data_IF_367446503349
#
_entry.id   IF_367446503349
#
_cell.length_a   1.000
_cell.length_b   1.000
_cell.length_c   1.000
_cell.angle_alpha   90.00
_cell.angle_beta   90.00
_cell.angle_gamma   90.00
#
_symmetry.space_group_name_H-M   'P 1'
#
loop_
_entity.id
_entity.type
_entity.pdbx_description
1 polymer ?
#
# COMPACT_ATOMS: atom_id res chain seq x y z
N UNK A 1 13.15 -4.75 13.50
CA UNK A 1 12.91 -4.20 12.38
C UNK A 1 11.10 -3.62 12.11
N UNK A 2 11.19 -2.23 11.72
CA UNK A 2 10.18 -1.58 11.19
C UNK A 2 9.40 -1.82 10.62
N UNK A 3 7.85 -1.83 10.64
CA UNK A 3 6.31 -2.30 10.17
C UNK A 3 5.51 -1.25 10.07
N UNK A 4 4.66 -1.17 8.92
CA UNK A 4 3.54 -0.75 8.88
C UNK A 4 2.38 -1.07 9.06
N UNK A 5 1.03 -0.71 9.11
CA UNK A 5 -0.26 -1.39 8.72
C UNK A 5 -1.08 -0.20 7.92
N UNK A 6 -1.67 -0.63 6.60
CA UNK A 6 -2.38 0.12 6.17
C UNK A 6 -3.82 -0.30 6.07
N UNK A 7 -4.58 0.70 6.59
CA UNK A 7 -6.41 0.42 6.98
C UNK A 7 -6.86 0.89 5.95
N UNK A 8 -7.83 -0.13 4.88
CA UNK A 8 -7.96 0.18 3.16
C UNK A 8 -9.56 0.92 3.70
N UNK A 9 -9.97 0.93 4.89
CA UNK A 9 -11.48 1.22 5.18
C UNK A 9 -11.36 2.69 5.23
N UNK A 10 -10.19 3.55 6.05
CA UNK A 10 -9.84 4.51 6.35
C UNK A 10 -8.85 5.08 5.48
N UNK A 11 -8.57 4.83 4.15
CA UNK A 11 -7.70 4.33 3.52
C UNK A 11 -6.33 5.30 3.97
N UNK A 12 -5.47 5.26 5.47
CA UNK A 12 -4.53 5.13 6.62
C UNK A 12 -3.64 4.41 6.34
N UNK A 13 -2.52 4.82 6.70
CA UNK A 13 -1.05 4.08 6.85
C UNK A 13 -0.46 4.58 7.98
N UNK A 14 -0.01 3.73 8.97
CA UNK A 14 0.62 3.53 10.15
C UNK A 14 2.05 3.42 10.13
N UNK A 15 2.96 4.00 10.06
CA UNK A 15 4.36 3.70 10.53
C UNK A 15 5.12 3.25 11.68
N UNK A 16 5.43 2.10 12.41
CA UNK A 16 5.71 2.15 13.23
C UNK A 16 7.02 1.49 13.16
N UNK A 17 8.02 2.29 14.70
CA UNK A 17 9.24 1.45 14.53
C UNK A 17 9.47 0.16 15.10
N UNK A 18 11.04 -0.38 15.02
CA UNK A 18 11.18 -1.82 15.72
C UNK A 18 10.82 -2.11 16.97
N UNK A 19 10.45 -1.46 18.13
CA UNK A 19 10.35 -0.82 19.46
C UNK A 19 8.45 -1.12 19.49
N UNK A 20 7.94 -0.87 18.26
CA UNK A 20 6.57 -1.11 18.32
C UNK A 20 6.10 0.42 18.40
N UNK A 21 6.81 1.49 18.56
CA UNK A 21 6.48 2.76 18.59
C UNK A 21 6.15 3.43 17.35
N UNK A 22 4.47 4.12 17.40
CA UNK A 22 4.21 4.96 15.93
C UNK A 22 4.89 6.14 16.10
N UNK A 23 4.91 6.03 14.87
CA UNK A 23 6.35 7.09 14.19
C UNK A 23 5.99 8.20 13.61
N UNK A 24 4.41 8.23 13.03
CA UNK A 24 3.47 9.11 12.07
C UNK A 24 2.32 8.30 11.37
N UNK A 25 1.51 8.76 11.04
CA UNK A 25 0.55 8.05 10.26
C UNK A 25 0.38 8.90 8.66
N UNK A 26 -0.38 8.66 7.88
CA UNK A 26 -0.55 9.68 6.53
C UNK A 26 -1.91 8.97 5.84
N UNK A 27 -2.86 9.99 5.25
CA UNK A 27 -3.59 9.22 4.03
C UNK A 27 -2.75 8.56 3.00
N UNK A 28 -3.48 7.37 2.44
CA UNK A 28 -3.08 6.48 1.34
C UNK A 28 -4.31 6.71 0.06
N UNK A 29 -3.82 6.79 -1.10
CA UNK A 29 -4.59 6.23 -2.40
C UNK A 29 -4.36 4.87 -2.10
N UNK A 30 -5.73 4.10 -2.70
CA UNK A 30 -5.58 2.78 -2.94
C UNK A 30 -6.32 2.51 -3.76
N UNK A 31 -6.16 1.35 -4.39
CA UNK A 31 -6.75 0.25 -5.55
C UNK A 31 -8.20 0.86 -5.82
N UNK A 32 -8.42 1.08 -6.95
CA UNK A 32 -10.00 1.65 -7.18
C UNK A 32 -11.01 0.74 -6.80
N UNK A 33 -10.93 -0.17 -7.20
CA UNK A 33 -12.04 -1.54 -6.25
C UNK A 33 -12.11 -1.44 -4.87
N UNK A 34 -12.79 -1.89 -4.00
CA UNK A 34 -12.85 -2.61 -3.07
C UNK A 34 -12.81 -4.21 -2.98
N UNK A 35 -11.85 -4.51 -2.24
CA UNK A 35 -11.37 -6.05 -2.31
C UNK A 35 -10.19 -6.62 -1.96
N UNK A 36 -10.08 -7.50 -0.94
CA UNK A 36 -8.34 -8.55 -0.17
C UNK A 36 -8.09 -8.90 -1.33
N UNK A 37 -8.40 -9.73 -2.23
CA UNK A 37 -7.46 -9.98 -3.38
C UNK A 37 -6.81 -9.63 -4.73
N UNK A 38 -5.67 -9.82 -4.79
CA UNK A 38 -5.23 -9.51 -6.16
C UNK A 38 -5.58 -10.78 -7.45
N UNK A 39 -5.85 -10.25 -8.75
CA UNK A 39 -6.27 -11.45 -9.51
C UNK A 39 -4.92 -12.44 -9.99
N UNK A 40 -4.84 -13.16 -10.43
CA UNK A 40 -3.48 -14.00 -11.44
C UNK A 40 -3.00 -13.50 -11.98
N UNK A 41 -1.77 -13.58 -11.89
CA UNK A 41 -1.21 -12.79 -13.18
C UNK A 41 -0.78 -11.21 -13.66
N UNK A 42 -1.68 -10.51 -12.47
CA UNK A 42 -1.74 -8.90 -12.46
C UNK A 42 -0.74 -8.17 -12.53
N UNK A 43 0.91 -8.58 -12.13
CA UNK A 43 1.93 -7.78 -11.90
C UNK A 43 2.10 -8.36 -13.70
N UNK A 44 1.95 -8.82 -14.44
CA UNK A 44 2.44 -8.76 -15.92
C UNK A 44 1.28 -8.29 -16.86
N UNK A 45 0.70 -7.87 -16.38
CA UNK A 45 -0.30 -7.37 -17.57
C UNK A 45 -0.26 -5.75 -17.17
N UNK A 46 -0.63 -5.17 -18.58
CA UNK A 46 -0.41 -3.78 -18.62
C UNK A 46 -1.25 -2.90 -18.28
N UNK A 47 -1.11 -1.87 -17.56
CA UNK A 47 -2.40 -0.93 -16.48
C UNK A 47 -3.12 -0.66 -17.35
N UNK A 48 -3.30 -0.40 -18.59
CA UNK A 48 -4.25 -0.25 -19.58
C UNK A 48 -5.74 -1.27 -19.50
N UNK A 49 -4.76 -2.28 -19.78
CA UNK A 49 -5.86 -3.74 -19.19
C UNK A 49 -6.37 -4.28 -18.28
N UNK A 50 -6.42 -3.50 -17.45
CA UNK A 50 -6.53 -4.10 -16.25
C UNK A 50 -8.09 -3.22 -15.95
N UNK A 51 -8.97 -3.60 -15.96
CA UNK A 51 -10.35 -3.61 -15.36
C UNK A 51 -10.35 -2.90 -14.39
N UNK A 52 -11.43 -1.86 -13.92
CA UNK A 52 -11.68 -0.98 -12.82
C UNK A 52 -11.72 -2.01 -11.51
N UNK A 53 -12.94 -2.80 -11.92
CA UNK A 53 -12.76 -3.79 -10.42
C UNK A 53 -11.93 -5.29 -10.29
N UNK A 54 -10.72 -5.19 -10.99
CA UNK A 54 -9.82 -5.86 -10.71
C UNK A 54 -8.64 -4.81 -10.08
N UNK A 55 -8.96 -3.93 -9.89
CA UNK A 55 -7.90 -2.75 -9.26
C UNK A 55 -7.85 -2.64 -7.93
N UNK A 56 -7.53 -3.81 -6.96
CA UNK A 56 -8.03 -3.97 -5.47
C UNK A 56 -6.11 -3.45 -5.15
N UNK A 57 -5.89 -3.25 -3.49
CA UNK A 57 -4.93 -3.02 -2.84
C UNK A 57 -5.48 -4.67 -2.22
N UNK A 58 -4.60 -5.36 -2.26
CA UNK A 58 -4.59 -6.77 -2.04
C UNK A 58 -4.20 -6.92 0.24
N UNK A 59 -5.28 -7.52 0.89
CA UNK A 59 -4.90 -7.52 1.90
C UNK A 59 -3.93 -9.01 2.59
N UNK A 60 -3.00 -8.56 3.69
CA UNK A 60 -2.18 -9.44 4.12
C UNK A 60 -1.09 -9.23 4.25
N UNK A 61 0.15 -9.96 4.81
CA UNK A 61 1.33 -9.51 5.45
C UNK A 61 3.08 -9.76 4.08
N UNK A 62 3.16 -8.37 4.34
CA UNK A 62 4.47 -8.45 2.99
C UNK A 62 5.82 -8.00 4.00
N UNK A 63 6.69 -8.89 3.20
CA UNK A 63 8.10 -8.12 3.49
C UNK A 63 8.64 -7.84 2.82
N UNK A 64 8.75 -6.21 3.18
CA UNK A 64 9.12 -5.14 2.60
C UNK A 64 10.33 -4.47 2.16
N UNK A 65 10.53 -4.71 0.99
CA UNK A 65 12.10 -3.89 1.23
C UNK A 65 12.29 -2.70 0.13
N UNK A 66 12.86 -1.84 0.40
CA UNK A 66 13.34 -0.39 -1.26
C UNK A 66 14.08 -1.29 -2.05
N UNK A 67 13.78 -0.67 -3.14
CA UNK A 67 14.19 -0.85 -4.56
C UNK A 67 13.75 0.27 -5.76
N UNK A 68 13.87 -0.13 -6.72
CA UNK A 68 13.81 0.65 -7.64
C UNK A 68 12.17 0.61 -8.74
N UNK A 69 11.63 1.04 -8.80
CA UNK A 69 10.82 0.93 -10.69
C UNK A 69 11.33 0.97 -11.53
N UNK A 70 10.66 1.05 -12.72
CA UNK A 70 10.92 0.96 -14.38
C UNK A 70 11.70 2.00 -14.50
N UNK A 71 10.89 3.15 -13.99
CA UNK A 71 11.80 4.44 -14.09
C UNK A 71 12.96 4.82 -13.41
N UNK A 72 13.55 3.85 -12.76
CA UNK A 72 14.31 4.31 -11.30
C UNK A 72 14.25 4.86 -10.29
N UNK A 73 12.98 5.39 -9.68
CA UNK A 73 12.78 5.88 -8.87
C UNK A 73 12.85 4.93 -7.82
N UNK A 74 13.09 5.05 -6.63
CA UNK A 74 12.92 4.56 -5.43
C UNK A 74 11.08 3.83 -4.55
N UNK A 75 10.97 2.75 -4.45
CA UNK A 75 9.84 2.49 -4.28
C UNK A 75 9.80 1.69 -2.76
N UNK A 76 9.35 1.29 -2.42
CA UNK A 76 8.99 -0.06 -1.32
C UNK A 76 8.26 -1.11 -1.81
N UNK A 77 8.91 -2.09 -2.11
CA UNK A 77 7.99 -3.49 -2.72
C UNK A 77 7.33 -4.24 -1.62
N UNK A 78 6.24 -4.68 -1.55
CA UNK A 78 5.93 -5.23 -1.74
C UNK A 78 5.20 -6.34 -1.46
N UNK A 79 4.95 -6.65 -2.74
CA UNK A 79 4.68 -8.26 -3.66
C UNK A 79 5.80 -7.95 -5.02
N UNK A 80 6.42 -8.97 -5.46
CA UNK A 80 6.62 -8.48 -7.50
C UNK A 80 5.84 -9.24 -7.55
N UNK A 81 5.29 -10.56 -7.29
CA UNK A 81 4.94 -11.49 -8.35
C UNK A 81 3.42 -10.41 -8.89
N UNK A 82 2.32 -9.94 -7.55
CA UNK A 82 1.78 -8.95 -8.13
C UNK A 82 1.98 -7.44 -8.18
N UNK A 83 3.27 -7.07 -8.38
CA UNK A 83 3.58 -6.03 -8.39
C UNK A 83 2.91 -4.68 -7.74
N UNK A 84 2.91 -4.68 -6.28
CA UNK A 84 2.41 -4.63 -5.44
C UNK A 84 3.71 -3.48 -4.83
N UNK A 85 3.57 -2.21 -4.75
CA UNK A 85 4.39 -1.51 -3.81
C UNK A 85 3.43 0.00 -3.12
N UNK A 86 4.67 0.34 -2.31
CA UNK A 86 4.03 1.46 -1.90
C UNK A 86 5.25 2.67 -2.53
N UNK A 87 4.54 3.89 -2.56
CA UNK A 87 5.36 4.87 -3.44
C UNK A 87 5.01 6.24 -2.86
N UNK A 88 5.74 7.66 -3.18
CA UNK A 88 4.98 8.56 -3.27
C UNK A 88 4.04 8.65 -4.25
N UNK A 89 3.15 9.37 -3.70
CA UNK A 89 2.20 9.82 -4.98
C UNK A 89 3.27 10.49 -6.20
N UNK A 90 2.90 10.30 -7.00
CA UNK A 90 3.05 10.79 -8.36
C UNK A 90 2.45 11.81 -9.05
N UNK A 91 2.47 13.11 -9.59
CA UNK A 91 2.04 14.02 -10.69
C UNK A 91 1.11 12.88 -11.38
N UNK A 92 0.32 12.86 -11.68
CA UNK A 92 -0.96 11.92 -12.69
C UNK A 92 -1.76 12.72 -13.62
N UNK A 93 -2.29 12.49 -14.34
CA UNK A 93 -2.88 13.14 -15.25
C UNK A 93 -4.08 14.35 -14.18
N UNK A 94 -3.98 15.91 -14.92
CA UNK A 94 -4.88 16.68 -14.42
C UNK A 94 -6.51 16.24 -13.59
N UNK A 95 -6.97 15.25 -14.60
CA UNK A 95 -8.54 14.31 -14.82
C UNK A 95 -8.62 13.55 -13.32
N UNK A 96 -7.31 13.11 -13.04
CA UNK A 96 -7.09 12.28 -11.61
C UNK A 96 -7.08 12.65 -10.50
N UNK A 97 -6.61 14.09 -10.28
CA UNK A 97 -6.98 15.12 -9.09
C UNK A 97 -6.29 14.31 -7.49
N UNK A 98 -4.95 13.82 -7.86
CA UNK A 98 -4.64 12.46 -6.68
C UNK A 98 -4.50 13.21 -5.55
N UNK A 99 -3.99 14.17 -5.54
CA UNK A 99 -3.29 15.13 -4.36
C UNK A 99 -4.79 15.83 -3.79
N UNK A 100 -5.02 16.18 -4.61
CA UNK A 100 -6.89 16.33 -3.83
C UNK A 100 -7.76 15.59 -3.23
N UNK A 101 -7.22 14.53 -3.57
CA UNK A 101 -8.14 12.27 -3.66
C UNK A 101 -7.45 12.43 -1.75
N UNK A 102 -5.89 12.54 -1.91
CA UNK A 102 -5.10 12.61 -0.59
C UNK A 102 -5.22 13.59 0.31
N UNK A 103 -5.87 14.57 0.24
CA UNK A 103 -6.46 15.88 0.89
C UNK A 103 -7.74 15.73 1.81
N UNK A 104 -8.56 14.55 0.67
CA UNK A 104 -10.09 14.77 0.92
C UNK A 104 -10.03 13.93 2.28
N UNK A 105 -11.18 14.64 2.96
CA UNK A 105 -11.59 13.59 4.10
C UNK A 105 -11.92 12.45 3.98
N UNK A 106 -12.66 12.02 3.24
CA UNK A 106 -13.73 10.86 2.69
C UNK A 106 -12.49 9.68 2.09
N UNK A 107 -12.65 8.74 2.92
CA UNK A 107 -12.07 7.32 2.23
C UNK A 107 -11.93 6.98 0.94
N UNK A 108 -13.54 6.90 0.23
CA UNK A 108 -14.11 6.82 -0.99
C UNK A 108 -13.14 7.43 -1.57
N UNK A 109 -13.06 8.98 -1.91
CA UNK A 109 -11.88 9.50 -2.70
C UNK A 109 -11.15 9.46 -3.35
N UNK A 110 -10.09 8.32 -2.33
CA UNK A 110 -8.71 8.00 -1.97
C UNK A 110 -8.69 6.79 -3.26
N UNK A 111 -9.86 6.55 -3.34
CA UNK A 111 -9.83 4.99 -4.39
C UNK A 111 -9.88 5.10 -6.05
N UNK A 112 -8.20 4.93 -6.42
CA UNK A 112 -7.75 5.38 -7.87
C UNK A 112 -6.41 4.86 -8.19
N UNK A 113 -6.00 3.97 -7.44
CA UNK A 113 -4.90 3.56 -7.89
C UNK A 113 -5.26 2.45 -9.22
N UNK A 114 -4.34 1.65 -9.12
CA UNK A 114 -4.26 -0.07 -9.59
C UNK A 114 -3.89 -1.20 -8.89
N UNK A 115 -3.48 -0.82 -7.67
CA UNK A 115 -3.50 -1.46 -6.39
C UNK A 115 -2.11 -1.12 -5.20
N UNK A 116 -1.84 -0.63 -6.49
CA UNK A 116 0.07 0.45 -5.76
C UNK A 116 -0.74 1.31 -4.43
N UNK A 117 -0.34 1.25 -3.14
CA UNK A 117 -0.01 2.24 -2.28
C UNK A 117 0.28 3.67 -2.74
N UNK A 118 -0.32 4.65 -2.65
CA UNK A 118 0.64 6.10 -2.58
C UNK A 118 -0.15 6.95 -1.74
N UNK A 119 1.43 7.36 -1.05
CA UNK A 119 1.42 8.14 0.12
C UNK A 119 1.79 9.67 -0.45
N UNK A 120 1.67 10.27 1.11
CA UNK A 120 2.46 11.68 0.58
C UNK A 120 3.94 11.60 0.46
N UNK A 121 4.24 12.83 0.25
CA UNK A 121 5.86 12.30 -0.28
C UNK A 121 6.70 12.89 0.50
N UNK A 122 6.04 13.68 1.26
CA UNK A 122 7.11 13.64 3.05
C UNK A 122 6.80 13.16 3.59
N UNK A 123 5.85 12.17 3.78
CA UNK A 123 5.53 10.93 4.55
C UNK A 123 6.80 10.21 4.31
N UNK A 124 6.70 9.70 3.02
CA UNK A 124 7.69 8.67 2.13
C UNK A 124 9.20 9.02 2.54
N UNK A 125 9.46 10.24 2.22
CA UNK A 125 10.82 10.51 2.64
C UNK A 125 11.60 11.23 4.08
N UNK A 126 10.46 11.21 4.86
CA UNK A 126 11.06 11.68 5.87
C UNK A 126 10.52 10.00 7.05
N UNK A 127 9.98 8.84 7.13
CA UNK A 127 9.80 7.97 7.69
C UNK A 127 9.93 6.87 6.88
N UNK A 128 9.18 6.46 5.72
CA UNK A 128 9.53 5.20 5.06
C UNK A 128 10.84 4.78 4.79
N UNK A 129 11.11 5.53 3.53
CA UNK A 129 12.22 5.59 3.12
C UNK A 129 13.53 5.48 4.36
N UNK A 130 13.80 6.56 5.28
CA UNK A 130 14.48 5.99 6.21
C UNK A 130 14.78 5.11 6.77
N UNK A 131 13.52 4.74 6.96
CA UNK A 131 13.36 3.39 8.44
C UNK A 131 13.59 1.97 7.65
N UNK A 132 13.90 1.99 6.27
CA UNK A 132 13.86 0.91 5.22
C UNK A 132 15.01 0.46 4.92
N UNK A 133 15.76 1.71 4.57
CA UNK A 133 16.93 1.93 4.30
C UNK A 133 18.02 0.95 4.41
N UNK A 134 18.29 0.23 5.32
CA UNK A 134 19.34 -0.20 5.82
C UNK A 134 18.67 -2.16 6.40
N UNK A 135 17.22 -1.99 6.46
CA UNK A 135 16.62 -3.21 6.69
C UNK A 135 15.50 -3.59 6.06
N UNK A 136 14.66 -4.83 5.90
CA UNK A 136 13.52 -5.03 5.51
C UNK A 136 12.86 -4.92 6.43
N UNK A 137 11.30 -4.70 6.31
CA UNK A 137 10.03 -4.04 7.32
C UNK A 137 8.87 -5.36 7.21
N UNK A 138 7.74 -5.41 7.56
CA UNK A 138 6.81 -5.69 7.32
C UNK A 138 5.71 -4.89 6.77
N UNK A 139 4.68 -5.12 5.97
CA UNK A 139 3.44 -4.28 5.57
C UNK A 139 2.00 -4.89 5.66
N UNK A 140 1.92 -4.96 7.12
CA UNK A 140 0.57 -5.37 7.05
C UNK A 140 -0.64 -4.68 6.46
N UNK A 141 -1.50 -5.07 5.55
CA UNK A 141 -2.97 -4.13 4.49
C UNK A 141 -3.54 -5.04 5.50
N UNK A 142 -4.92 -4.46 6.07
CA UNK A 142 -5.89 -4.89 6.77
C UNK A 142 -6.94 -5.18 5.88
N UNK A 143 -8.01 -6.35 5.87
CA UNK A 143 -8.84 -6.78 4.64
C UNK A 143 -9.92 -5.78 5.11
N UNK A 144 -10.83 -5.35 4.22
CA UNK A 144 -11.79 -4.46 3.79
C UNK A 144 -13.22 -5.55 3.44
N UNK A 145 -12.68 -6.78 3.06
CA UNK A 145 -14.38 -7.83 2.83
C UNK A 145 -13.85 -8.74 3.79
N UNK A 146 -13.04 -9.15 4.49
CA UNK A 146 -12.34 -10.57 5.00
C UNK A 146 -12.55 -10.02 6.32
N UNK A 147 -12.62 -10.92 7.31
CA UNK A 147 -12.59 -10.95 9.10
C UNK A 147 -10.63 -10.75 8.62
N UNK A 148 -10.42 -10.24 10.10
CA UNK A 148 -8.71 -10.20 10.12
C UNK A 148 -8.13 -12.03 10.29
N UNK A 149 -9.03 -12.75 10.65
CA UNK A 149 -8.55 -13.93 10.98
C UNK A 149 -8.37 -14.77 10.11
N UNK A 150 -9.78 -14.32 8.96
CA UNK A 150 -9.58 -15.12 7.69
C UNK A 150 -8.01 -14.68 6.80
N UNK A 151 -7.76 -13.77 6.76
CA UNK A 151 -6.56 -13.36 5.81
C UNK A 151 -5.14 -13.24 6.85
N UNK A 152 -5.00 -13.87 8.48
CA UNK A 152 -4.04 -13.74 8.62
C UNK A 152 -4.33 -15.45 9.91
N UNK A 153 -5.01 -15.92 9.19
CA UNK A 153 -5.22 -17.27 9.93
C UNK A 153 -4.04 -18.20 10.94
N UNK A 154 -2.73 -17.94 10.39
CA UNK A 154 -1.54 -18.42 10.63
C UNK A 154 -1.16 -17.70 12.11
N UNK A 155 -1.57 -16.86 12.26
CA UNK A 155 -1.19 -16.32 13.95
C UNK A 155 -2.21 -16.17 14.78
N UNK A 156 -3.02 -17.00 14.58
CA UNK A 156 -3.73 -17.66 15.79
C UNK A 156 -3.53 -19.16 16.01
N UNK A 157 -3.08 -19.69 15.43
CA UNK A 157 -2.41 -21.25 15.22
C UNK A 157 -1.10 -20.91 15.83
N UNK A 158 -0.34 -20.13 16.39
CA UNK A 158 0.78 -20.08 17.22
C UNK A 158 0.43 -19.97 18.86
N UNK A 159 1.02 -21.67 19.06
CA UNK A 159 0.59 -21.99 20.41
C UNK A 159 2.15 -21.52 20.89
#
# INVERSE_FOLDING_TARGET
MPFMIIDKREAKVFMFDAQGQLRGEASALLGMAVGDDSVPGIGERALASIPPDERTTPAGRFVSSLGRNLKGGEILWLDYEDALSLHPVVAGTPRERREERLASPHAKDKRISYGCINVPKTFYTTLVSPAFKHSNGVVYVLPETRSNHAVFASYYDVK
#
